data_IF_098567574803
#
_entry.id   IF_098567574803
#
_cell.length_a   1.000
_cell.length_b   1.000
_cell.length_c   1.000
_cell.angle_alpha   90.00
_cell.angle_beta   90.00
_cell.angle_gamma   90.00
#
_symmetry.space_group_name_H-M   'P 1'
#
loop_
_entity.id
_entity.type
_entity.pdbx_description
1 polymer ?
#
# COMPACT_ATOMS: atom_id res chain seq x y z
N UNK A 1 18.77 3.68 1.60
CA UNK A 1 17.05 4.02 0.76
C UNK A 1 16.58 4.99 1.37
N UNK A 2 15.83 6.22 0.86
CA UNK A 2 15.51 7.11 1.72
C UNK A 2 13.98 6.81 1.94
N UNK A 3 13.83 7.48 3.39
CA UNK A 3 11.70 7.39 3.26
C UNK A 3 11.33 8.18 2.41
N UNK A 4 11.82 8.68 1.28
CA UNK A 4 11.32 10.30 0.09
C UNK A 4 11.01 8.74 -1.12
N UNK A 5 11.69 8.03 -0.87
CA UNK A 5 11.64 6.88 -2.29
C UNK A 5 10.83 5.69 -1.75
N UNK A 6 10.32 5.26 -0.95
CA UNK A 6 9.42 4.55 0.21
C UNK A 6 8.33 4.92 -0.10
N UNK A 7 8.01 6.40 -0.05
CA UNK A 7 6.98 7.12 0.45
C UNK A 7 6.62 8.00 -1.10
N UNK A 8 7.53 7.69 -2.31
CA UNK A 8 7.10 8.33 -3.47
C UNK A 8 5.57 8.11 -4.14
N UNK A 9 5.25 6.79 -3.36
CA UNK A 9 3.97 6.37 -4.27
C UNK A 9 2.58 6.82 -3.95
N UNK A 10 2.98 7.36 -2.67
CA UNK A 10 1.48 8.62 -2.03
C UNK A 10 1.80 9.98 -2.05
N UNK A 11 0.84 10.81 -2.28
CA UNK A 11 0.68 12.01 -2.50
C UNK A 11 0.78 11.98 -0.68
N UNK A 12 1.12 13.25 -0.62
CA UNK A 12 1.24 14.10 0.92
C UNK A 12 -0.09 14.42 1.16
N UNK A 13 -0.52 14.68 0.35
CA UNK A 13 -2.34 15.57 0.14
C UNK A 13 -2.89 14.30 1.01
N UNK A 14 -3.00 13.24 0.46
CA UNK A 14 -3.52 11.69 0.60
C UNK A 14 -2.95 11.95 2.26
N UNK A 15 -1.70 11.59 2.62
CA UNK A 15 -1.40 11.26 3.93
C UNK A 15 -1.61 11.84 4.68
N UNK A 16 -1.53 13.31 4.88
CA UNK A 16 -2.04 14.57 5.25
C UNK A 16 -3.72 14.08 5.65
N UNK A 17 -4.59 14.47 5.03
CA UNK A 17 -5.80 14.28 4.44
C UNK A 17 -5.98 13.00 5.47
N UNK A 18 -5.88 11.78 5.64
CA UNK A 18 -5.64 10.51 6.05
C UNK A 18 -5.20 10.40 7.71
N UNK A 19 -4.29 10.92 7.97
CA UNK A 19 -4.12 11.30 9.55
C UNK A 19 -5.11 12.05 9.64
N UNK A 20 -5.30 12.93 9.62
CA UNK A 20 -6.40 14.00 9.97
C UNK A 20 -7.80 13.57 10.19
N UNK A 21 -8.15 12.62 9.31
CA UNK A 21 -9.57 12.05 9.13
C UNK A 21 -9.63 10.11 10.16
N UNK A 22 -8.57 10.29 10.56
CA UNK A 22 -8.40 8.93 11.43
C UNK A 22 -7.87 9.59 12.96
N UNK A 23 -7.81 10.56 12.86
CA UNK A 23 -6.91 11.37 14.33
C UNK A 23 -5.63 10.30 14.67
N UNK A 24 -4.78 10.09 13.20
CA UNK A 24 -3.83 9.79 14.01
C UNK A 24 -2.50 11.18 13.09
N UNK A 25 -1.43 10.49 14.67
CA UNK A 25 -0.39 11.31 14.12
C UNK A 25 0.85 11.08 12.98
N UNK A 26 0.85 12.31 12.03
CA UNK A 26 1.06 11.94 10.32
C UNK A 26 2.66 11.98 10.12
N UNK A 27 3.12 11.84 11.15
CA UNK A 27 4.78 11.59 11.28
C UNK A 27 4.64 10.30 11.52
N UNK A 28 3.93 9.85 12.57
CA UNK A 28 4.03 8.06 12.98
C UNK A 28 3.40 7.52 11.90
N UNK A 29 2.58 7.97 11.10
CA UNK A 29 1.52 7.76 9.52
C UNK A 29 2.89 7.52 8.47
N UNK A 30 3.52 8.29 8.35
CA UNK A 30 4.66 8.27 7.14
C UNK A 30 5.63 7.26 7.83
N UNK A 31 6.15 6.85 8.81
CA UNK A 31 6.77 6.12 9.18
C UNK A 31 6.34 4.69 9.04
N UNK A 32 4.98 4.42 9.47
CA UNK A 32 4.24 3.13 9.20
C UNK A 32 4.26 2.89 7.49
N UNK A 33 4.18 3.66 7.32
CA UNK A 33 3.87 3.66 5.51
C UNK A 33 5.19 3.00 4.88
N UNK A 34 6.55 3.78 5.63
CA UNK A 34 7.81 3.43 4.59
C UNK A 34 8.24 2.23 5.50
N UNK A 35 7.70 2.06 6.73
CA UNK A 35 8.16 0.80 7.20
C UNK A 35 7.61 -0.67 6.31
N UNK A 36 6.05 -0.12 6.09
CA UNK A 36 5.61 -1.04 5.17
C UNK A 36 6.04 -1.39 3.69
N UNK A 37 6.37 -0.15 2.78
CA UNK A 37 6.87 0.08 1.69
C UNK A 37 8.24 -1.04 1.92
N UNK A 38 9.40 -0.83 2.55
CA UNK A 38 10.47 -1.40 3.14
C UNK A 38 9.91 -2.77 3.41
N UNK A 39 9.16 -3.67 4.14
CA UNK A 39 8.88 -4.87 4.50
C UNK A 39 8.52 -5.25 2.89
N UNK A 40 7.95 -4.84 2.02
CA UNK A 40 7.22 -5.60 0.91
C UNK A 40 8.89 -5.93 -0.24
N UNK A 41 9.89 -4.75 -0.39
CA UNK A 41 10.92 -4.83 -1.40
C UNK A 41 11.80 -5.58 -0.23
N UNK A 42 11.65 -5.64 0.50
CA UNK A 42 13.00 -6.76 1.12
C UNK A 42 12.74 -8.10 1.59
N UNK A 43 11.45 -8.32 1.55
CA UNK A 43 11.16 -9.86 1.63
C UNK A 43 9.89 -10.18 1.73
N UNK A 44 9.01 -11.02 0.29
CA UNK A 44 10.62 -11.87 -0.55
C UNK A 44 11.18 -10.96 -1.47
N UNK A 45 10.28 -9.40 -2.02
CA UNK A 45 11.13 -8.56 -2.94
C UNK A 45 9.51 -8.02 -3.40
N UNK A 46 9.56 -6.98 -4.16
CA UNK A 46 8.12 -6.46 -4.68
C UNK A 46 7.57 -7.21 -6.13
N UNK A 47 8.69 -7.70 -6.92
CA UNK A 47 7.96 -8.86 -8.06
C UNK A 47 7.69 -10.12 -7.91
N UNK A 48 8.64 -10.43 -6.62
CA UNK A 48 8.16 -11.79 -6.11
C UNK A 48 6.76 -12.18 -5.42
N UNK A 49 6.25 -10.87 -4.73
CA UNK A 49 5.08 -10.47 -4.32
C UNK A 49 4.21 -10.33 -5.15
N UNK A 50 4.21 -9.67 -6.17
CA UNK A 50 3.60 -9.38 -7.32
C UNK A 50 3.41 -10.69 -7.92
N UNK A 51 4.04 -11.32 -8.04
CA UNK A 51 4.27 -12.75 -8.84
C UNK A 51 3.29 -13.59 -7.93
N UNK A 52 3.22 -13.74 -6.47
CA UNK A 52 2.59 -15.08 -6.04
C UNK A 52 1.31 -14.47 -5.97
N UNK A 53 0.99 -13.14 -5.89
CA UNK A 53 -0.26 -12.48 -5.29
C UNK A 53 -1.64 -12.46 -6.69
N UNK A 54 -0.27 -12.48 -7.82
CA UNK A 54 -1.04 -12.60 -9.08
C UNK A 54 -1.93 -14.07 -9.08
N UNK A 55 -0.87 -15.51 -8.91
CA UNK A 55 -1.39 -16.54 -8.18
C UNK A 55 -2.38 -16.95 -7.72
N UNK A 56 -2.46 -16.22 -6.52
CA UNK A 56 -3.25 -16.49 -5.41
C UNK A 56 -4.61 -15.81 -5.55
N UNK A 57 -4.74 -14.55 -6.33
CA UNK A 57 -5.75 -14.11 -6.67
C UNK A 57 -6.10 -13.87 -7.73
N UNK A 58 -7.35 -14.05 -8.21
CA UNK A 58 -7.64 -12.96 -9.58
C UNK A 58 -7.59 -11.84 -9.46
N UNK A 59 -7.12 -11.33 -11.09
CA UNK A 59 -6.96 -9.90 -11.08
C UNK A 59 -6.56 -8.99 -10.01
N UNK A 60 -5.34 -9.21 -9.63
CA UNK A 60 -4.83 -8.99 -8.12
C UNK A 60 -4.10 -7.62 -8.64
N UNK A 61 -4.03 -7.51 -9.71
CA UNK A 61 -3.37 -5.96 -9.93
C UNK A 61 -3.80 -5.01 -11.26
N UNK A 62 -4.59 -4.23 -10.76
CA UNK A 62 -5.56 -3.36 -10.98
C UNK A 62 -4.82 -2.46 -12.18
N UNK A 63 -3.17 -1.74 -11.82
CA UNK A 63 -2.43 -0.97 -12.63
C UNK A 63 -1.43 -1.15 -12.46
N UNK A 64 -0.03 -0.85 -13.24
CA UNK A 64 1.17 -0.65 -13.18
C UNK A 64 1.84 0.28 -14.05
N UNK A 65 2.79 1.28 -13.07
CA UNK A 65 3.70 1.81 -14.13
C UNK A 65 4.80 1.37 -13.58
N UNK A 66 6.39 1.96 -14.44
CA UNK A 66 7.90 1.03 -14.30
C UNK A 66 8.13 1.77 -12.99
N UNK A 67 7.32 2.52 -12.06
CA UNK A 67 7.91 2.49 -10.68
C UNK A 67 6.78 2.41 -9.77
N UNK A 68 5.55 1.52 -9.75
CA UNK A 68 4.56 1.61 -9.47
C UNK A 68 3.73 0.39 -9.06
N UNK A 69 3.18 -0.60 -8.32
CA UNK A 69 2.26 -1.19 -8.52
C UNK A 69 0.87 -1.04 -8.38
N UNK A 70 -0.58 -0.70 -8.43
CA UNK A 70 -1.51 -0.90 -7.81
C UNK A 70 -2.43 -2.05 -8.12
N UNK A 71 -3.27 -2.53 -7.26
CA UNK A 71 -3.23 -3.97 -6.57
C UNK A 71 -4.61 -4.17 -5.41
N UNK A 72 -5.11 -5.16 -5.96
CA UNK A 72 -5.82 -5.69 -4.45
C UNK A 72 -5.21 -6.93 -3.68
N UNK A 73 -5.48 -7.14 -2.60
CA UNK A 73 -5.25 -8.32 -1.44
C UNK A 73 -6.35 -8.46 -0.76
N UNK A 74 -6.50 -9.88 0.08
CA UNK A 74 -7.15 -10.03 1.12
C UNK A 74 -7.08 -8.76 2.14
N UNK A 75 -8.49 -8.74 3.23
CA UNK A 75 -8.09 -8.38 4.22
C UNK A 75 -7.07 -8.99 5.09
N UNK A 76 -7.38 -10.32 5.20
CA UNK A 76 -5.72 -11.07 5.80
C UNK A 76 -4.79 -10.34 5.93
N UNK A 77 -3.86 -10.03 4.43
CA UNK A 77 -3.07 -9.98 3.94
C UNK A 77 -2.19 -8.54 5.00
N UNK A 78 -3.53 -7.35 5.43
CA UNK A 78 -3.37 -6.14 5.88
C UNK A 78 -3.32 -6.86 7.73
N UNK A 79 -3.96 -8.12 8.63
CA UNK A 79 -3.65 -8.11 9.21
C UNK A 79 -2.44 -9.03 9.40
N UNK A 80 -1.61 -9.54 8.74
CA UNK A 80 -0.45 -9.78 8.62
C UNK A 80 0.91 -8.97 8.87
N UNK A 81 0.31 -8.35 7.62
CA UNK A 81 1.55 -6.74 7.98
C UNK A 81 1.06 -5.78 9.48
N UNK A 82 -0.12 -6.14 9.55
CA UNK A 82 -0.42 -5.34 11.32
C UNK A 82 0.44 -6.22 11.92
N UNK A 83 0.47 -6.72 12.04
CA UNK A 83 0.82 -8.02 13.16
C UNK A 83 2.50 -7.67 13.05
N UNK A 84 2.94 -7.96 11.88
CA UNK A 84 4.76 -8.39 11.93
C UNK A 84 5.04 -6.82 12.17
N UNK A 85 4.63 -5.41 11.65
CA UNK A 85 4.63 -4.22 11.82
C UNK A 85 4.48 -3.91 13.36
N UNK A 86 3.52 -4.80 14.60
CA UNK A 86 3.11 -3.74 15.73
C UNK A 86 2.23 -2.74 15.43
N UNK A 87 1.67 -2.48 14.19
CA UNK A 87 0.98 -1.37 14.27
C UNK A 87 -0.49 -1.72 15.46
N UNK A 88 -0.85 -0.84 15.75
CA UNK A 88 -2.58 -1.00 16.82
C UNK A 88 -3.47 -0.70 15.45
N UNK A 89 -4.57 -0.87 15.69
CA UNK A 89 -6.07 -0.97 14.91
C UNK A 89 -6.07 0.25 14.02
N UNK A 90 -6.13 1.19 14.59
CA UNK A 90 -6.17 2.64 14.70
C UNK A 90 -4.81 2.79 13.39
N UNK A 91 -4.01 2.81 13.41
CA UNK A 91 -3.14 2.93 12.59
C UNK A 91 -2.86 2.08 11.56
N UNK A 92 -3.55 1.15 11.88
CA UNK A 92 -2.92 -0.22 10.19
C UNK A 92 -4.42 0.58 9.42
N UNK A 93 -5.65 0.41 10.17
CA UNK A 93 -6.60 1.47 9.23
C UNK A 93 -6.13 2.55 9.04
N UNK A 94 -5.44 3.49 9.50
CA UNK A 94 -4.62 4.97 8.74
C UNK A 94 -3.67 4.07 7.50
N UNK A 95 -3.46 3.49 7.12
CA UNK A 95 -1.93 2.57 6.46
C UNK A 95 -2.97 2.47 5.44
N UNK A 96 -3.90 1.61 5.82
CA UNK A 96 -5.46 0.82 4.90
C UNK A 96 -5.78 2.36 3.87
N UNK A 97 -6.20 3.07 4.54
CA UNK A 97 -6.64 4.14 3.95
C UNK A 97 -5.92 5.10 3.00
N UNK A 98 -4.54 5.19 3.37
CA UNK A 98 -4.04 5.75 2.49
C UNK A 98 -3.78 5.15 1.25
N UNK A 99 -3.46 3.92 1.25
CA UNK A 99 -3.43 3.03 -0.31
C UNK A 99 -4.60 2.73 -1.04
N UNK A 100 -5.97 2.61 0.23
CA UNK A 100 -7.48 2.79 -0.63
C UNK A 100 -7.71 4.06 -1.67
N UNK A 101 -7.45 5.48 -0.69
CA UNK A 101 -7.45 6.81 -1.39
C UNK A 101 -6.04 6.89 -2.30
N UNK A 102 -5.11 6.69 -2.21
CA UNK A 102 -4.13 6.93 -3.49
C UNK A 102 -4.69 5.82 -4.95
N UNK A 103 -5.58 4.40 -4.32
CA UNK A 103 -5.68 3.73 -5.30
C UNK A 103 -6.88 4.54 -6.19
N UNK A 104 -8.02 5.06 -5.45
CA UNK A 104 -9.12 5.76 -5.95
C UNK A 104 -8.59 7.08 -6.60
N UNK A 105 -7.43 7.60 -6.42
CA UNK A 105 -6.80 8.57 -6.78
C UNK A 105 -6.00 8.38 -8.48
N UNK A 106 -5.90 7.28 -8.81
CA UNK A 106 -5.54 6.67 -10.31
C UNK A 106 -6.37 6.72 -11.33
N UNK A 107 -6.44 7.70 -12.15
CA UNK A 107 -7.23 7.39 -12.94
C UNK A 107 -6.85 6.37 -14.28
N UNK A 108 -5.95 5.69 -14.16
CA UNK A 108 -5.58 4.25 -14.88
C UNK A 108 -6.31 3.00 -14.19
N UNK A 109 -6.79 3.14 -12.96
CA UNK A 109 -7.62 2.14 -11.82
C UNK A 109 -9.08 2.69 -12.27
N UNK A 110 -10.14 1.35 -12.67
CA UNK A 110 -11.47 1.08 -12.58
C UNK A 110 -11.91 0.99 -11.16
N UNK A 111 -11.97 1.59 -10.82
CA UNK A 111 -11.98 1.38 -8.69
C UNK A 111 -13.63 0.34 -8.98
N UNK A 112 -14.29 0.56 -9.85
CA UNK A 112 -15.98 -0.09 -9.89
C UNK A 112 -15.79 -1.55 -10.10
N UNK A 113 -14.42 -1.96 -11.07
CA UNK A 113 -13.85 -3.73 -10.76
C UNK A 113 -13.32 -4.26 -9.36
N UNK A 114 -13.21 -3.41 -8.59
CA UNK A 114 -12.38 -3.84 -7.43
C UNK A 114 -13.81 -4.78 -6.15
N UNK A 115 -13.17 -6.09 -6.54
CA UNK A 115 -14.37 -6.41 -5.30
C UNK A 115 -14.68 -6.07 -3.75
N UNK A 116 -15.83 -6.88 -3.51
CA UNK A 116 -16.43 -6.32 -2.16
C UNK A 116 -15.29 -6.65 -0.82
N UNK A 117 -14.40 -8.02 -1.22
CA UNK A 117 -13.57 -8.39 -0.48
C UNK A 117 -12.19 -8.37 -0.64
N UNK A 118 -11.89 -7.39 -0.98
CA UNK A 118 -10.51 -6.47 -1.76
C UNK A 118 -10.24 -5.42 -1.36
N UNK A 119 -9.04 -5.21 -0.34
CA UNK A 119 -8.72 -3.89 0.01
C UNK A 119 -7.37 -3.86 -0.90
N UNK A 120 -7.35 -1.95 -1.16
CA UNK A 120 -6.43 -1.94 -2.28
C UNK A 120 -4.95 -1.78 -1.44
N UNK A 121 -3.96 -1.77 -2.22
CA UNK A 121 -2.44 -2.09 -2.05
C UNK A 121 -1.50 -1.40 -2.99
N UNK A 122 -0.83 -0.57 -2.32
CA UNK A 122 0.00 0.33 -3.64
C UNK A 122 1.47 0.13 -3.34
N UNK A 123 2.20 -0.70 -4.11
CA UNK A 123 4.06 -0.75 -3.47
C UNK A 123 4.62 -0.01 -5.21
N UNK A 124 5.62 0.66 -4.46
CA UNK A 124 6.81 1.67 -4.95
C UNK A 124 7.82 -0.20 -5.39
N UNK A 125 8.32 0.26 -6.64
CA UNK A 125 8.94 -0.37 -7.07
C UNK A 125 10.84 0.11 -6.52
N UNK A 126 11.59 -0.63 -6.00
CA UNK A 126 12.65 -0.75 -6.04
C UNK A 126 13.53 0.52 -7.03
N UNK A 127 14.03 1.42 -7.07
CA UNK A 127 14.61 2.04 -8.65
C UNK A 127 15.44 0.78 -8.92
N UNK A 128 15.82 0.32 -10.12
CA UNK A 128 16.98 0.17 -11.08
C UNK A 128 17.68 1.02 -11.50
N UNK A 129 18.88 1.16 -10.33
CA UNK A 129 19.81 1.67 -10.58
C UNK A 129 20.60 0.91 -11.60
#
# INVERSE_FOLDING_TARGET
MTDAALLAPFDDEVVRGVARANSVDEEQLRSALADHQQTMRDNPGVEDLVYEWRKRFDDAVLHRTPETFFMTVRESVWEEYGTHLGLDDYLLAAVVAVHQEQVLRETAVDSSAIDEDAVALVVSRPSSE
#
